data_IF_420940466330
#
_entry.id   IF_420940466330
#
_cell.length_a   1.000
_cell.length_b   1.000
_cell.length_c   1.000
_cell.angle_alpha   90.00
_cell.angle_beta   90.00
_cell.angle_gamma   90.00
#
_symmetry.space_group_name_H-M   'P 1'
#
loop_
_entity.id
_entity.type
_entity.pdbx_description
1 polymer ?
#
# COMPACT_ATOMS: atom_id res chain seq x y z
N UNK A 1 -19.13 28.18 -36.48
CA UNK A 1 -17.75 27.74 -35.86
C UNK A 1 -17.80 28.16 -34.69
N UNK A 2 -18.40 26.72 -33.87
CA UNK A 2 -17.91 26.83 -31.97
C UNK A 2 -17.18 27.13 -31.53
N UNK A 3 -16.41 27.76 -30.89
CA UNK A 3 -15.33 28.07 -30.08
C UNK A 3 -15.07 27.31 -28.94
N UNK A 4 -13.85 26.73 -28.80
CA UNK A 4 -13.69 25.41 -27.90
C UNK A 4 -13.66 26.67 -27.00
N UNK A 5 -14.24 25.64 -25.70
CA UNK A 5 -13.85 25.89 -24.33
C UNK A 5 -12.78 25.54 -23.74
N UNK A 6 -12.03 27.29 -23.41
CA UNK A 6 -10.97 27.24 -22.36
C UNK A 6 -10.95 26.27 -20.92
N UNK A 7 -10.24 25.23 -21.47
CA UNK A 7 -9.95 24.57 -19.99
C UNK A 7 -9.29 25.62 -18.66
N UNK A 8 -9.77 26.49 -17.97
CA UNK A 8 -9.58 27.34 -17.10
C UNK A 8 -9.27 26.35 -16.15
N UNK A 9 -7.51 26.29 -16.19
CA UNK A 9 -6.93 25.72 -14.66
C UNK A 9 -7.47 26.17 -13.47
N UNK A 10 -7.86 25.03 -12.78
CA UNK A 10 -8.63 25.49 -11.23
C UNK A 10 -7.65 25.65 -10.07
N UNK A 11 -7.07 26.97 -10.31
CA UNK A 11 -5.68 27.39 -9.57
C UNK A 11 -5.98 27.20 -8.09
N UNK A 12 -7.28 27.68 -8.00
CA UNK A 12 -7.43 27.58 -5.70
C UNK A 12 -7.61 26.35 -5.44
N UNK A 13 -8.39 25.16 -6.24
CA UNK A 13 -8.35 23.69 -5.97
C UNK A 13 -6.28 23.17 -5.82
N UNK A 14 -6.02 23.70 -6.92
CA UNK A 14 -4.47 23.05 -7.06
C UNK A 14 -3.59 23.82 -5.46
N UNK A 15 -3.76 25.30 -5.44
CA UNK A 15 -3.41 25.78 -4.10
C UNK A 15 -3.68 24.82 -2.62
N UNK A 16 -5.22 24.79 -2.68
CA UNK A 16 -5.54 23.90 -1.62
C UNK A 16 -4.58 22.44 -1.07
N UNK A 17 -4.81 21.93 -2.46
CA UNK A 17 -4.27 20.92 -2.46
C UNK A 17 -2.51 20.72 -2.21
N UNK A 18 -1.79 21.68 -2.93
CA UNK A 18 -0.40 22.03 -2.90
C UNK A 18 -0.28 22.26 -1.18
N UNK A 19 -0.79 23.31 -0.83
CA UNK A 19 -1.55 23.60 0.95
C UNK A 19 -1.24 22.48 1.66
N UNK A 20 -2.42 21.46 1.49
CA UNK A 20 -2.35 20.42 1.91
C UNK A 20 -0.89 19.20 2.55
N UNK A 21 -0.10 19.49 1.13
CA UNK A 21 0.83 18.50 1.56
C UNK A 21 0.95 17.49 1.40
N UNK A 22 -0.25 16.90 0.80
CA UNK A 22 -0.69 15.12 1.56
C UNK A 22 0.18 14.53 -0.07
N UNK A 23 -0.06 15.16 -1.44
CA UNK A 23 -0.45 14.68 -2.27
C UNK A 23 1.24 15.40 -2.81
N UNK A 24 2.40 14.54 -4.11
CA UNK A 24 3.33 14.83 -4.63
C UNK A 24 2.65 16.05 -5.82
N UNK A 25 3.31 16.72 -6.14
CA UNK A 25 3.04 18.24 -7.64
C UNK A 25 2.75 16.70 -8.82
N UNK A 26 3.03 15.67 -8.54
CA UNK A 26 2.21 15.20 -10.42
C UNK A 26 1.27 14.14 -9.61
N UNK A 27 0.66 13.85 -8.23
CA UNK A 27 -0.97 13.81 -8.43
C UNK A 27 -1.58 14.49 -8.10
N UNK A 28 -1.26 15.91 -7.80
CA UNK A 28 -1.78 17.21 -8.16
C UNK A 28 -1.92 17.74 -9.31
N UNK A 29 -0.69 17.40 -10.54
CA UNK A 29 -1.02 17.67 -11.85
C UNK A 29 -2.28 16.11 -12.50
N UNK A 30 -1.90 14.86 -11.73
CA UNK A 30 -2.89 14.15 -12.68
C UNK A 30 -4.65 14.20 -12.22
N UNK A 31 -4.43 15.09 -10.92
CA UNK A 31 -6.24 15.25 -10.20
C UNK A 31 -6.27 16.29 -11.20
N UNK A 32 -5.15 17.27 -11.66
CA UNK A 32 -6.06 18.89 -12.59
C UNK A 32 -5.99 18.56 -14.06
N UNK A 33 -6.33 18.55 -14.86
CA UNK A 33 -5.90 18.37 -15.98
C UNK A 33 -5.76 19.90 -16.52
N UNK A 34 -4.53 20.12 -17.10
CA UNK A 34 -4.32 21.68 -17.32
C UNK A 34 -2.76 22.37 -16.88
N UNK A 35 -2.65 21.67 -15.75
CA UNK A 35 -1.63 22.15 -14.86
C UNK A 35 -0.62 21.43 -14.57
N UNK A 36 0.62 21.54 -14.94
CA UNK A 36 2.08 20.72 -15.06
C UNK A 36 2.50 20.89 -13.82
N UNK A 37 3.19 19.75 -13.09
CA UNK A 37 3.43 19.82 -11.68
C UNK A 37 4.84 20.83 -11.63
N UNK A 38 5.41 20.92 -12.76
CA UNK A 38 6.46 22.38 -13.10
C UNK A 38 5.79 23.61 -12.71
N UNK A 39 4.31 23.72 -13.62
CA UNK A 39 3.81 25.38 -13.14
C UNK A 39 2.96 24.87 -11.96
N UNK A 40 3.07 24.29 -11.52
CA UNK A 40 2.51 24.12 -10.02
C UNK A 40 3.59 24.56 -9.07
N UNK A 41 4.75 24.11 -9.20
CA UNK A 41 6.34 24.04 -8.05
C UNK A 41 6.34 25.85 -8.65
N UNK A 42 6.04 26.47 -9.88
CA UNK A 42 6.61 27.77 -10.20
C UNK A 42 5.71 28.85 -9.80
N UNK A 43 4.54 28.46 -9.82
CA UNK A 43 3.33 29.05 -8.99
C UNK A 43 3.45 29.15 -7.52
N UNK A 44 3.42 27.84 -6.63
CA UNK A 44 3.75 27.84 -5.51
C UNK A 44 4.97 28.76 -5.17
N UNK A 45 5.76 28.82 -5.72
CA UNK A 45 7.07 29.49 -5.04
C UNK A 45 6.77 31.39 -5.55
N UNK A 46 6.08 31.91 -6.66
CA UNK A 46 5.55 32.58 -6.99
C UNK A 46 4.85 33.27 -5.79
N UNK A 47 3.98 32.89 -5.44
CA UNK A 47 2.66 33.48 -4.54
C UNK A 47 2.68 32.57 -3.15
N UNK A 48 4.36 32.39 -2.92
CA UNK A 48 4.60 32.22 -1.36
C UNK A 48 3.63 31.27 -0.66
N UNK A 49 2.90 30.38 -1.34
CA UNK A 49 2.11 28.50 -0.82
C UNK A 49 3.13 27.91 0.29
N UNK A 50 2.83 28.13 1.35
CA UNK A 50 3.30 26.96 2.11
C UNK A 50 2.44 25.89 2.71
N UNK A 51 3.02 24.48 2.90
CA UNK A 51 2.43 23.73 3.56
C UNK A 51 2.10 23.36 5.20
N UNK A 52 1.20 23.74 5.55
CA UNK A 52 0.88 23.93 6.81
C UNK A 52 -0.28 23.22 7.23
N UNK A 53 -1.41 22.22 6.37
CA UNK A 53 -2.29 21.69 7.04
C UNK A 53 -2.35 19.87 7.11
N UNK A 54 -0.65 19.63 7.07
CA UNK A 54 -0.51 18.25 7.01
C UNK A 54 -0.71 17.45 8.66
N UNK A 55 -0.24 18.55 9.73
CA UNK A 55 -0.54 17.81 11.00
C UNK A 55 -1.93 17.63 11.95
N UNK A 56 -2.59 19.07 11.02
CA UNK A 56 -4.32 18.68 11.41
C UNK A 56 -5.05 17.86 10.94
N UNK A 57 -4.69 17.96 9.39
CA UNK A 57 -5.03 17.01 8.15
C UNK A 57 -4.65 14.99 9.03
N UNK A 58 -3.52 15.17 9.24
CA UNK A 58 -3.18 13.56 10.19
C UNK A 58 -4.03 13.45 11.57
N UNK A 59 -4.02 14.53 12.34
CA UNK A 59 -4.67 14.35 13.49
C UNK A 59 -6.13 13.75 13.42
N UNK A 60 -6.82 14.59 12.43
CA UNK A 60 -7.81 14.56 12.14
C UNK A 60 -8.69 13.24 11.82
N UNK A 61 -7.49 12.83 10.32
CA UNK A 61 -7.72 11.27 10.22
C UNK A 61 -7.53 10.33 11.37
N UNK A 62 -6.08 10.44 12.18
CA UNK A 62 -6.02 9.44 13.31
C UNK A 62 -7.62 9.76 14.07
N UNK A 63 -8.13 10.83 14.71
CA UNK A 63 -9.15 10.90 15.01
C UNK A 63 -10.48 9.95 14.14
N UNK A 64 -10.57 10.17 13.00
CA UNK A 64 -11.69 9.35 12.04
C UNK A 64 -11.52 7.78 12.16
N UNK A 65 -10.27 7.96 12.33
CA UNK A 65 -9.93 6.15 12.00
C UNK A 65 -10.13 5.75 13.62
N UNK A 66 -10.57 6.63 14.94
CA UNK A 66 -10.94 5.77 16.36
C UNK A 66 -12.09 6.57 16.54
N UNK A 67 -12.72 7.16 16.04
CA UNK A 67 -14.16 7.67 16.01
C UNK A 67 -14.68 7.72 15.43
N UNK A 68 -15.64 6.24 14.81
CA UNK A 68 -16.74 7.05 14.32
C UNK A 68 -18.15 6.87 15.63
N UNK A 69 -18.46 8.00 15.70
CA UNK A 69 -19.79 8.34 16.44
C UNK A 69 -20.20 10.06 16.47
N UNK A 70 -20.82 10.39 15.79
CA UNK A 70 -21.96 10.96 15.67
C UNK A 70 -21.74 12.68 15.85
N UNK A 71 -22.51 13.45 15.01
CA UNK A 71 -22.64 14.85 14.75
C UNK A 71 -22.88 15.70 15.75
N UNK A 72 -23.26 16.88 15.71
CA UNK A 72 -23.27 18.21 14.39
C UNK A 72 -22.93 19.62 15.12
N UNK A 73 -22.59 20.72 14.27
CA UNK A 73 -22.75 21.66 14.08
C UNK A 73 -22.56 22.81 15.28
N UNK A 74 -22.57 24.44 14.38
CA UNK A 74 -22.03 25.33 13.36
C UNK A 74 -21.43 26.35 13.75
N UNK A 75 -20.65 26.72 12.54
CA UNK A 75 -19.74 28.14 13.30
C UNK A 75 -19.06 28.51 11.81
N UNK A 76 -19.90 29.02 10.68
CA UNK A 76 -20.22 27.81 10.25
C UNK A 76 -19.96 28.31 8.27
N UNK A 77 -19.41 29.31 8.17
CA UNK A 77 -18.96 29.52 6.77
C UNK A 77 -17.42 29.47 6.00
N UNK A 78 -16.71 29.80 6.79
CA UNK A 78 -15.16 30.66 6.70
C UNK A 78 -13.82 29.08 7.64
N UNK A 79 -14.45 29.15 8.49
CA UNK A 79 -13.94 27.78 9.02
C UNK A 79 -14.25 26.81 8.42
N UNK A 80 -15.55 26.76 7.73
CA UNK A 80 -16.53 25.57 7.21
C UNK A 80 -15.58 25.27 6.20
N UNK A 81 -15.12 26.18 5.24
CA UNK A 81 -14.50 26.11 3.55
C UNK A 81 -13.34 25.32 4.46
N UNK A 82 -12.57 25.76 5.38
CA UNK A 82 -11.01 24.76 5.30
C UNK A 82 -11.92 24.23 6.19
N UNK A 83 -12.48 23.71 7.28
CA UNK A 83 -13.01 22.70 7.78
C UNK A 83 -13.10 21.42 7.46
N UNK A 84 -14.27 21.65 6.07
CA UNK A 84 -14.84 20.54 5.28
C UNK A 84 -13.52 20.31 4.55
N UNK A 85 -13.07 20.89 3.82
CA UNK A 85 -11.43 20.45 2.91
C UNK A 85 -10.96 19.74 4.20
N UNK A 86 -10.44 20.03 5.35
CA UNK A 86 -9.68 19.32 6.14
C UNK A 86 -10.68 17.89 6.48
N UNK A 87 -12.10 17.95 6.50
CA UNK A 87 -12.86 17.02 6.82
C UNK A 87 -12.79 15.48 5.48
N UNK A 88 -13.19 16.27 4.70
CA UNK A 88 -13.18 15.87 3.16
C UNK A 88 -11.73 14.78 2.75
N UNK A 89 -10.55 15.90 3.41
CA UNK A 89 -8.97 15.45 2.80
C UNK A 89 -8.80 13.98 4.00
N UNK A 90 -9.36 14.37 5.45
CA UNK A 90 -9.45 13.66 6.44
C UNK A 90 -10.06 12.24 6.34
N UNK A 91 -11.01 12.30 5.63
CA UNK A 91 -11.83 11.10 5.37
C UNK A 91 -11.50 10.35 4.57
N UNK A 92 -10.56 10.97 3.41
CA UNK A 92 -10.15 9.67 2.35
C UNK A 92 -9.03 9.30 2.93
N UNK A 93 -8.25 9.56 3.42
CA UNK A 93 -7.00 9.51 4.24
C UNK A 93 -7.31 8.39 5.60
N UNK A 94 -8.54 8.78 6.01
CA UNK A 94 -9.09 7.25 6.82
C UNK A 94 -9.09 6.57 6.06
N UNK A 95 -10.19 6.47 4.88
CA UNK A 95 -10.42 5.46 4.14
C UNK A 95 -9.51 4.32 3.61
N UNK A 96 -8.41 5.18 3.13
CA UNK A 96 -6.79 4.62 2.89
C UNK A 96 -6.44 4.00 4.32
N UNK A 97 -6.58 4.58 5.25
CA UNK A 97 -6.00 3.70 6.49
C UNK A 97 -6.45 2.68 6.56
N UNK A 98 -7.91 2.56 6.42
CA UNK A 98 -8.80 1.48 6.58
C UNK A 98 -8.78 0.36 5.85
N UNK A 99 -8.40 0.54 4.37
CA UNK A 99 -8.32 -0.05 3.45
C UNK A 99 -6.60 -1.11 4.05
N UNK A 100 -5.53 -0.18 3.89
CA UNK A 100 -4.58 -0.73 3.88
C UNK A 100 -4.73 -1.67 5.70
N UNK A 101 -5.34 -0.92 6.27
CA UNK A 101 -5.38 -1.70 7.64
C UNK A 101 -6.41 -3.47 7.58
N UNK A 102 -7.26 -3.31 6.44
CA UNK A 102 -7.81 -4.18 5.98
C UNK A 102 -6.99 -5.31 4.97
N UNK A 103 -6.28 -4.62 4.18
CA UNK A 103 -5.57 -5.79 3.39
C UNK A 103 -4.35 -6.35 3.92
N UNK A 104 -3.08 -5.71 5.02
CA UNK A 104 -2.43 -6.07 5.52
C UNK A 104 -3.25 -7.48 6.53
N UNK A 105 -4.11 -7.40 7.24
CA UNK A 105 -5.02 -8.32 8.07
C UNK A 105 -5.21 -9.57 7.05
N UNK A 106 -5.42 -9.34 6.26
CA UNK A 106 -6.16 -9.92 4.67
C UNK A 106 -4.07 -10.95 4.33
N UNK A 107 -3.67 -10.25 3.81
CA UNK A 107 -2.19 -10.89 4.16
C UNK A 107 -1.79 -11.40 5.28
N UNK A 108 -2.18 -11.11 5.78
CA UNK A 108 -1.51 -11.64 7.19
C UNK A 108 -2.31 -13.28 7.47
N UNK A 109 -3.27 -13.23 7.22
CA UNK A 109 -4.07 -14.09 7.32
C UNK A 109 -3.79 -15.32 6.17
N UNK A 110 -3.71 -15.06 5.18
CA UNK A 110 -2.85 -16.12 4.22
C UNK A 110 -1.51 -16.45 4.87
N UNK A 111 -0.50 -15.42 4.76
CA UNK A 111 0.64 -15.62 5.35
C UNK A 111 0.46 -17.02 6.59
N UNK A 112 -0.25 -16.97 7.52
CA UNK A 112 -0.38 -17.71 8.00
C UNK A 112 -1.36 -19.16 7.71
N UNK A 113 -2.27 -19.37 7.17
CA UNK A 113 -2.61 -20.25 6.13
C UNK A 113 -1.31 -21.27 5.14
N UNK A 114 -0.61 -20.27 4.58
CA UNK A 114 0.63 -21.15 3.57
C UNK A 114 1.46 -21.28 4.64
N UNK A 115 1.51 -21.03 6.23
CA UNK A 115 2.77 -21.71 7.33
C UNK A 115 1.84 -22.84 7.75
N UNK A 116 0.81 -22.88 7.66
CA UNK A 116 0.12 -24.24 8.50
C UNK A 116 0.17 -25.60 7.15
N UNK A 117 0.04 -25.17 5.81
CA UNK A 117 0.35 -25.68 4.61
C UNK A 117 2.07 -26.82 4.68
N UNK A 118 2.63 -25.47 4.66
CA UNK A 118 3.96 -25.65 4.97
C UNK A 118 4.20 -26.74 5.97
N UNK A 119 3.79 -26.61 7.40
CA UNK A 119 3.58 -27.35 8.52
C UNK A 119 2.90 -29.06 8.33
N UNK A 120 1.93 -28.51 7.54
CA UNK A 120 1.40 -30.57 7.52
C UNK A 120 2.51 -30.88 5.99
N UNK A 121 2.95 -30.38 4.89
CA UNK A 121 3.76 -31.06 4.30
C UNK A 121 5.32 -31.49 4.68
N UNK A 122 5.16 -30.62 6.18
CA UNK A 122 6.44 -30.91 6.66
C UNK A 122 6.62 -32.47 7.66
N UNK A 123 4.82 -32.12 8.23
CA UNK A 123 4.95 -33.70 9.33
C UNK A 123 4.05 -34.76 8.74
N UNK A 124 4.14 -34.61 7.19
CA UNK A 124 3.91 -35.83 6.16
C UNK A 124 5.04 -36.31 5.51
N UNK A 125 5.92 -35.87 5.05
CA UNK A 125 6.66 -36.22 4.29
C UNK A 125 6.83 -37.28 3.73
N UNK A 126 6.76 -38.48 4.22
CA UNK A 126 6.46 -39.90 3.87
C UNK A 126 5.46 -40.19 3.09
N UNK A 127 4.06 -39.65 3.39
CA UNK A 127 3.09 -39.81 2.39
C UNK A 127 2.75 -38.75 1.29
N UNK A 128 3.73 -38.02 0.88
CA UNK A 128 4.38 -37.46 -0.33
C UNK A 128 5.67 -37.93 -0.76
N UNK A 129 6.31 -38.73 -0.66
CA UNK A 129 7.86 -39.40 -0.90
C UNK A 129 6.32 -40.93 -1.53
N UNK A 130 5.55 -41.19 -0.60
CA UNK A 130 4.88 -42.66 -1.19
C UNK A 130 4.35 -42.41 -2.56
N UNK A 131 3.08 -41.15 -2.10
CA UNK A 131 3.23 -40.86 -3.55
C UNK A 131 3.62 -40.37 -5.05
N UNK A 132 4.80 -39.81 -4.28
CA UNK A 132 5.85 -39.38 -6.07
C UNK A 132 6.21 -41.14 -6.19
N UNK A 133 6.51 -41.91 -5.25
CA UNK A 133 6.66 -43.03 -5.96
C UNK A 133 5.79 -43.95 -6.75
N UNK A 134 4.33 -43.84 -6.49
CA UNK A 134 2.95 -44.56 -7.18
C UNK A 134 3.13 -43.51 -8.37
N UNK A 135 3.04 -42.22 -7.92
CA UNK A 135 3.25 -41.33 -9.46
C UNK A 135 4.17 -42.06 -10.73
N UNK A 136 4.85 -42.55 -10.57
CA UNK A 136 6.29 -42.49 -11.29
C UNK A 136 5.84 -43.05 -12.64
N UNK A 137 6.30 -42.34 -13.69
CA UNK A 137 5.90 -43.09 -15.17
C UNK A 137 6.91 -42.56 -16.04
N UNK A 138 8.13 -43.44 -15.82
CA UNK A 138 9.17 -43.35 -16.69
C UNK A 138 8.94 -43.65 -18.39
N UNK A 139 9.64 -42.41 -19.24
CA UNK A 139 9.85 -42.69 -20.57
C UNK A 139 10.87 -43.75 -20.75
N UNK A 140 10.65 -43.54 -22.65
CA UNK A 140 11.86 -44.87 -22.95
C UNK A 140 13.05 -44.15 -22.74
N UNK A 141 13.47 -43.71 -21.93
CA UNK A 141 15.02 -43.56 -21.41
C UNK A 141 15.21 -43.62 -19.80
N UNK A 142 13.81 -44.06 -19.22
CA UNK A 142 14.04 -44.09 -17.83
C UNK A 142 13.66 -42.86 -17.15
N UNK A 143 13.29 -41.85 -17.70
CA UNK A 143 13.48 -40.40 -16.83
C UNK A 143 12.07 -40.34 -17.12
N UNK A 144 11.80 -39.49 -15.67
CA UNK A 144 10.50 -39.16 -15.25
C UNK A 144 10.38 -37.26 -15.03
N UNK A 145 10.66 -36.26 -15.75
CA UNK A 145 10.83 -35.06 -15.67
C UNK A 145 9.79 -34.59 -14.61
N UNK A 146 8.53 -35.13 -14.76
CA UNK A 146 7.63 -34.30 -13.61
C UNK A 146 7.50 -34.91 -12.14
N UNK A 147 7.86 -36.19 -12.29
CA UNK A 147 8.30 -36.72 -10.53
C UNK A 147 9.45 -36.18 -10.29
N UNK A 148 10.46 -36.17 -11.06
CA UNK A 148 11.68 -35.33 -10.32
C UNK A 148 11.65 -34.12 -9.98
N UNK A 149 10.83 -32.98 -11.27
CA UNK A 149 10.25 -31.97 -10.43
C UNK A 149 9.05 -31.81 -9.29
N UNK A 150 8.39 -32.59 -9.28
CA UNK A 150 7.37 -32.69 -7.90
C UNK A 150 8.45 -33.58 -6.47
N UNK A 151 9.45 -34.65 -6.44
CA UNK A 151 10.21 -34.63 -5.48
C UNK A 151 11.13 -33.39 -5.33
N UNK A 152 11.42 -32.62 -6.06
CA UNK A 152 12.31 -31.41 -5.89
C UNK A 152 11.32 -30.42 -5.25
N UNK A 153 10.11 -30.24 -5.11
CA UNK A 153 9.40 -29.50 -4.45
C UNK A 153 8.78 -29.63 -3.27
N UNK A 154 8.83 -31.13 -2.73
CA UNK A 154 8.47 -31.54 -1.38
C UNK A 154 9.43 -31.43 -0.75
N UNK A 155 10.87 -31.27 -1.33
CA UNK A 155 12.74 -31.52 -0.82
C UNK A 155 12.56 -30.89 0.39
N UNK A 156 13.30 -31.08 1.34
CA UNK A 156 13.90 -30.52 2.29
C UNK A 156 14.46 -28.96 2.01
N UNK A 157 15.16 -28.42 1.20
CA UNK A 157 15.73 -27.40 0.82
C UNK A 157 14.59 -26.57 -0.11
N UNK A 158 13.60 -27.26 -0.31
CA UNK A 158 12.50 -26.35 -1.13
C UNK A 158 11.29 -25.47 0.26
N UNK A 159 10.82 -26.71 1.01
CA UNK A 159 10.54 -26.25 2.00
C UNK A 159 11.17 -25.27 2.86
N UNK A 160 12.12 -25.48 3.21
CA UNK A 160 13.20 -24.49 4.17
C UNK A 160 13.62 -23.24 3.39
N UNK A 161 13.73 -23.35 2.32
CA UNK A 161 13.10 -21.73 1.58
C UNK A 161 11.92 -21.12 1.31
N UNK A 162 10.85 -22.12 1.32
CA UNK A 162 9.31 -21.24 1.60
C UNK A 162 9.24 -20.65 2.45
N UNK A 163 9.62 -21.55 3.95
CA UNK A 163 9.67 -20.71 5.53
C UNK A 163 10.42 -19.86 5.47
N UNK A 164 11.32 -19.77 4.75
CA UNK A 164 12.55 -18.24 4.98
C UNK A 164 11.46 -17.22 4.10
N UNK A 165 10.76 -17.34 3.49
CA UNK A 165 10.15 -16.31 2.30
C UNK A 165 8.76 -16.12 3.56
N UNK A 166 8.33 -16.81 4.12
CA UNK A 166 6.79 -16.38 4.55
C UNK A 166 7.38 -16.12 5.81
N UNK A 167 8.48 -16.11 6.48
CA UNK A 167 8.95 -15.50 7.96
C UNK A 167 9.09 -13.80 7.49
N UNK A 168 10.02 -14.02 6.13
CA UNK A 168 10.52 -12.59 5.42
C UNK A 168 9.32 -11.54 5.28
N UNK A 169 8.10 -12.25 4.95
CA UNK A 169 6.80 -11.88 4.87
C UNK A 169 6.48 -11.25 6.00
N UNK A 170 5.88 -11.65 6.70
CA UNK A 170 5.44 -11.85 7.84
C UNK A 170 6.00 -10.69 8.86
N UNK A 171 7.52 -10.75 9.14
CA UNK A 171 8.18 -9.71 9.04
C UNK A 171 7.63 -8.29 8.81
N UNK A 172 7.90 -8.17 7.28
CA UNK A 172 7.19 -7.27 6.29
C UNK A 172 5.87 -6.51 6.95
N UNK A 173 4.98 -7.79 6.94
CA UNK A 173 3.26 -7.33 7.65
C UNK A 173 3.66 -6.83 8.62
N UNK A 174 4.25 -7.44 9.87
CA UNK A 174 4.49 -6.75 11.28
C UNK A 174 4.89 -5.58 11.45
N UNK A 175 5.38 -5.10 10.61
CA UNK A 175 6.07 -3.70 10.24
C UNK A 175 5.05 -2.96 9.53
N UNK A 176 4.30 -3.25 8.70
CA UNK A 176 3.53 -2.47 8.18
C UNK A 176 2.12 -2.47 9.06
N UNK A 177 1.73 -3.66 9.84
CA UNK A 177 0.80 -3.50 10.76
C UNK A 177 1.55 -2.16 12.18
N UNK A 178 2.12 -2.41 12.78
CA UNK A 178 2.25 -1.27 13.66
C UNK A 178 2.33 0.19 13.08
N UNK A 179 3.01 0.36 11.38
CA UNK A 179 3.04 1.50 10.94
C UNK A 179 1.43 1.89 10.94
N UNK A 180 0.47 1.19 10.47
CA UNK A 180 -0.76 1.71 10.42
C UNK A 180 -1.33 1.76 11.33
N UNK A 181 -1.41 1.37 12.89
CA UNK A 181 -1.29 1.00 14.05
C UNK A 181 -0.94 2.37 14.97
N UNK A 182 -0.07 3.03 14.19
CA UNK A 182 0.60 4.14 15.17
C UNK A 182 2.10 3.72 16.04
N UNK A 183 2.17 2.35 16.35
CA UNK A 183 2.73 1.87 17.13
C UNK A 183 4.38 2.23 16.76
N UNK A 184 4.67 3.00 15.92
CA UNK A 184 6.16 3.05 15.49
C UNK A 184 6.61 4.62 16.73
N UNK A 185 7.84 4.08 16.85
CA UNK A 185 8.23 5.16 17.96
C UNK A 185 9.05 6.37 16.94
N UNK A 186 8.92 7.51 17.54
CA UNK A 186 9.20 8.65 16.48
C UNK A 186 10.14 9.29 15.42
N UNK A 187 11.65 8.28 15.83
CA UNK A 187 12.70 8.22 14.74
C UNK A 187 12.51 7.31 14.21
N UNK A 188 11.46 6.33 13.86
CA UNK A 188 11.59 5.29 12.40
C UNK A 188 10.49 5.67 11.06
N UNK A 189 9.44 6.62 11.62
CA UNK A 189 8.50 6.96 10.73
C UNK A 189 9.28 7.85 9.31
N UNK A 190 10.23 8.78 9.07
CA UNK A 190 10.90 9.09 7.98
C UNK A 190 11.68 7.75 7.00
N UNK A 191 12.48 7.11 7.33
CA UNK A 191 12.72 5.77 7.00
C UNK A 191 12.41 4.51 6.28
N UNK A 192 11.10 4.65 7.44
CA UNK A 192 10.17 3.33 6.76
C UNK A 192 9.33 3.84 5.20
N UNK A 193 8.99 5.50 5.08
CA UNK A 193 7.62 5.71 4.30
C UNK A 193 8.57 5.68 2.81
N UNK A 194 10.06 6.16 2.79
CA UNK A 194 11.19 5.79 1.69
C UNK A 194 11.03 4.63 1.29
N UNK A 195 10.85 3.67 2.46
CA UNK A 195 11.58 2.35 1.88
C UNK A 195 10.12 1.70 0.98
N UNK A 196 8.73 1.95 1.77
CA UNK A 196 7.88 1.18 1.16
C UNK A 196 7.74 1.68 -0.19
N UNK A 197 7.39 3.04 -0.68
CA UNK A 197 8.20 3.60 -1.86
C UNK A 197 8.75 2.91 -2.87
N UNK A 198 9.87 2.51 -2.46
CA UNK A 198 10.81 2.46 -3.21
C UNK A 198 10.68 0.78 -3.95
N UNK A 199 10.18 -0.12 -2.71
CA UNK A 199 9.77 -1.59 -2.93
C UNK A 199 8.98 -1.48 -3.81
N UNK A 200 7.36 -0.77 -3.36
CA UNK A 200 6.51 -0.74 -4.21
C UNK A 200 6.86 -0.32 -5.72
N UNK A 201 7.31 0.33 -6.38
CA UNK A 201 7.98 1.24 -7.48
C UNK A 201 8.56 0.10 -8.20
N UNK A 202 9.45 -0.13 -7.15
CA UNK A 202 10.38 -1.67 -7.72
C UNK A 202 9.22 -2.86 -8.31
N UNK A 203 8.54 -2.99 -7.50
CA UNK A 203 7.01 -4.35 -7.91
C UNK A 203 6.56 -3.92 -9.11
N UNK A 204 6.55 -2.64 -9.29
CA UNK A 204 5.68 -2.02 -10.73
C UNK A 204 6.59 -2.48 -11.75
N UNK A 205 7.83 -1.89 -11.54
CA UNK A 205 8.62 -2.36 -12.53
C UNK A 205 8.76 -3.13 -13.33
N UNK A 206 8.95 -4.48 -11.97
CA UNK A 206 8.92 -5.99 -12.78
C UNK A 206 7.81 -6.27 -13.67
N UNK A 207 6.51 -5.86 -13.15
CA UNK A 207 4.96 -6.55 -13.74
C UNK A 207 4.61 -5.95 -15.04
N UNK A 208 5.10 -4.97 -15.44
CA UNK A 208 5.20 -4.88 -17.00
C UNK A 208 6.54 -3.83 -17.55
N UNK A 209 7.23 -4.65 -18.02
CA UNK A 209 9.08 -4.27 -18.55
C UNK A 209 8.28 -3.28 -20.07
#
# INVERSE_FOLDING_TARGET
MTKPANSTVDWERIEADYRAGLLSLREISSANPGANHVAIARRAKKEGWIRDLSAKIKAQADNLVTKQAVTEEVTQQRAVTDRQIVEVNAQVIANIRIAHRKDIQRFRALAISLLSELEAETGSLDLFIELGELLRKEDDKGVDKRNDLYMKVISSASRVDSAKKLAETLKILVGLEREAYGLVDSQSKEIAADNLASVLEQARKRVYP
#
